data_IF_278145674450
#
_entry.id   IF_278145674450
#
_cell.length_a   1.000
_cell.length_b   1.000
_cell.length_c   1.000
_cell.angle_alpha   90.00
_cell.angle_beta   90.00
_cell.angle_gamma   90.00
#
_symmetry.space_group_name_H-M   'P 1'
#
loop_
_entity.id
_entity.type
_entity.pdbx_description
1 polymer ?
#
# COMPACT_ATOMS: atom_id res chain seq x y z
N UNK A 1 -16.97 -8.09 -28.82
CA UNK A 1 -18.05 -6.80 -27.94
C UNK A 1 -16.47 -6.21 -26.73
N UNK A 2 -15.40 -6.66 -26.31
CA UNK A 2 -14.25 -6.25 -25.96
C UNK A 2 -14.09 -4.89 -26.28
N UNK A 3 -14.06 -3.86 -27.42
CA UNK A 3 -13.39 -2.91 -27.74
C UNK A 3 -14.21 -2.37 -27.14
N UNK A 4 -15.50 -2.11 -27.39
CA UNK A 4 -16.67 -1.13 -26.86
C UNK A 4 -16.84 -0.97 -25.11
N UNK A 5 -16.39 -1.96 -24.03
CA UNK A 5 -16.84 -2.47 -23.11
C UNK A 5 -15.11 -1.50 -22.43
N UNK A 6 -14.10 -1.77 -23.31
CA UNK A 6 -12.30 -1.31 -23.11
C UNK A 6 -12.77 0.25 -22.86
N UNK A 7 -13.35 1.02 -24.02
CA UNK A 7 -13.52 2.34 -24.49
C UNK A 7 -14.55 3.08 -23.10
N UNK A 8 -15.52 2.38 -23.04
CA UNK A 8 -16.26 2.82 -22.11
C UNK A 8 -15.46 2.73 -20.51
N UNK A 9 -14.97 1.42 -19.99
CA UNK A 9 -14.08 1.80 -18.92
C UNK A 9 -13.10 2.74 -19.22
N UNK A 10 -12.04 3.20 -20.18
CA UNK A 10 -11.04 3.84 -20.12
C UNK A 10 -11.37 5.41 -20.27
N UNK A 11 -12.63 5.74 -20.23
CA UNK A 11 -13.41 6.82 -20.39
C UNK A 11 -13.76 7.26 -19.11
N UNK A 12 -14.50 5.87 -18.09
CA UNK A 12 -14.58 6.51 -17.29
C UNK A 12 -13.82 6.85 -16.27
N UNK A 13 -12.47 6.14 -16.09
CA UNK A 13 -10.93 6.00 -15.65
C UNK A 13 -10.36 7.63 -15.71
N UNK A 14 -10.52 8.12 -16.79
CA UNK A 14 -10.03 9.46 -17.14
C UNK A 14 -10.84 10.16 -16.35
N UNK A 15 -12.18 9.80 -16.33
CA UNK A 15 -13.32 11.20 -15.63
C UNK A 15 -12.64 11.02 -13.71
N UNK A 16 -12.36 9.79 -13.53
CA UNK A 16 -12.09 9.79 -11.94
C UNK A 16 -10.30 9.87 -11.59
N UNK A 17 -9.53 10.11 -12.51
CA UNK A 17 -7.85 10.14 -12.50
C UNK A 17 -8.06 11.71 -11.48
N UNK A 18 -8.55 12.83 -11.28
CA UNK A 18 -8.51 13.97 -11.02
C UNK A 18 -8.72 13.58 -9.17
N UNK A 19 -9.60 12.92 -8.81
CA UNK A 19 -9.87 12.19 -7.41
C UNK A 19 -8.80 11.02 -6.84
N UNK A 20 -8.31 10.00 -7.70
CA UNK A 20 -7.41 9.21 -7.38
C UNK A 20 -6.35 9.49 -6.24
N UNK A 21 -5.52 10.45 -6.99
CA UNK A 21 -4.77 10.44 -6.53
C UNK A 21 -4.90 10.70 -4.85
N UNK A 22 -5.89 12.03 -4.58
CA UNK A 22 -6.34 12.24 -3.42
C UNK A 22 -6.84 11.34 -2.38
N UNK A 23 -7.72 10.40 -2.94
CA UNK A 23 -8.13 9.39 -2.36
C UNK A 23 -6.91 8.34 -1.70
N UNK A 24 -5.91 7.99 -3.15
CA UNK A 24 -5.07 7.02 -2.68
C UNK A 24 -3.96 7.44 -1.15
N UNK A 25 -3.98 8.92 -1.96
CA UNK A 25 -2.53 9.80 -0.57
C UNK A 25 -3.67 9.67 1.02
N UNK A 26 -4.96 9.58 0.96
CA UNK A 26 -6.03 9.44 2.05
C UNK A 26 -5.32 7.71 2.13
N UNK A 27 -5.36 7.01 1.43
CA UNK A 27 -5.74 5.71 1.65
C UNK A 27 -4.38 5.41 2.32
N UNK A 28 -2.92 5.81 1.69
CA UNK A 28 -1.83 5.81 2.05
C UNK A 28 -1.22 6.14 3.68
N UNK A 29 -2.18 7.39 4.21
CA UNK A 29 -2.13 7.83 5.14
C UNK A 29 -3.12 7.07 6.57
N UNK A 30 -4.16 6.46 5.87
CA UNK A 30 -4.56 5.52 6.96
C UNK A 30 -3.44 4.06 7.65
N UNK A 31 -3.22 3.56 6.04
CA UNK A 31 -2.33 2.46 6.47
C UNK A 31 -0.73 3.24 7.29
N UNK A 32 -0.46 3.86 7.00
CA UNK A 32 0.21 4.43 8.05
C UNK A 32 0.39 4.93 9.62
N UNK A 33 -0.76 5.76 10.15
CA UNK A 33 -1.59 5.66 11.13
C UNK A 33 -1.64 4.08 11.61
N UNK A 34 -2.45 3.27 10.82
CA UNK A 34 -2.62 2.14 11.67
C UNK A 34 -1.38 1.55 12.15
N UNK A 35 -0.39 0.97 10.92
CA UNK A 35 0.94 0.14 11.23
C UNK A 35 1.76 0.67 12.68
N UNK A 36 1.56 2.50 12.79
CA UNK A 36 2.32 3.15 13.61
C UNK A 36 1.63 3.06 14.74
N UNK A 37 0.57 2.76 14.97
CA UNK A 37 -0.56 2.75 16.27
C UNK A 37 -1.17 1.64 17.11
N UNK A 38 -0.95 0.70 16.41
CA UNK A 38 -1.47 -0.49 16.51
C UNK A 38 -0.75 -1.61 16.06
N UNK A 39 -0.02 -1.81 14.52
CA UNK A 39 0.73 -2.93 14.48
C UNK A 39 2.28 -2.95 15.07
N UNK A 40 2.56 -2.08 14.91
CA UNK A 40 4.28 -1.85 15.39
C UNK A 40 3.94 -2.16 17.36
N UNK A 41 3.48 -1.87 18.37
CA UNK A 41 2.77 -1.86 19.27
C UNK A 41 2.52 -3.40 19.73
N UNK A 42 1.53 -3.82 19.19
CA UNK A 42 1.40 -5.09 19.03
C UNK A 42 2.54 -6.39 19.05
N UNK A 43 3.16 -6.00 17.93
CA UNK A 43 4.00 -6.75 17.58
C UNK A 43 5.34 -6.58 18.46
N UNK A 44 5.61 -5.83 19.49
CA UNK A 44 6.64 -5.79 20.56
C UNK A 44 5.86 -6.23 22.11
N UNK A 45 4.77 -5.94 22.39
CA UNK A 45 4.06 -6.68 22.99
C UNK A 45 4.18 -8.28 23.44
N UNK A 46 4.99 -8.86 22.72
CA UNK A 46 5.44 -10.13 23.42
C UNK A 46 6.51 -10.58 23.29
N UNK A 47 7.64 -9.68 23.75
CA UNK A 47 8.86 -9.58 24.30
C UNK A 47 10.15 -9.99 23.25
N UNK A 48 9.76 -9.83 21.89
CA UNK A 48 10.70 -10.24 21.01
C UNK A 48 11.13 -9.19 20.12
N UNK A 49 10.79 -7.47 20.69
CA UNK A 49 11.35 -6.58 20.09
C UNK A 49 12.15 -6.34 18.66
N UNK A 50 13.03 -7.25 19.03
CA UNK A 50 14.59 -7.51 17.82
C UNK A 50 13.96 -8.11 16.88
N UNK A 51 13.07 -9.04 16.98
CA UNK A 51 12.56 -9.86 15.70
C UNK A 51 11.68 -9.81 15.23
N UNK A 52 10.97 -8.58 16.13
CA UNK A 52 9.81 -8.09 15.17
C UNK A 52 10.40 -7.13 14.66
N UNK A 53 11.36 -5.89 14.97
CA UNK A 53 12.08 -4.97 14.13
C UNK A 53 12.75 -5.52 13.06
N UNK A 54 13.15 -6.69 13.33
CA UNK A 54 14.06 -7.50 11.81
C UNK A 54 12.72 -8.18 10.92
N UNK A 55 11.87 -8.25 11.25
CA UNK A 55 11.22 -8.91 10.14
C UNK A 55 10.14 -7.40 9.59
N UNK A 56 10.06 -6.25 9.79
CA UNK A 56 9.49 -5.19 9.14
C UNK A 56 10.63 -4.66 8.79
N UNK A 57 11.94 -4.59 9.07
CA UNK A 57 12.81 -4.28 7.70
C UNK A 57 12.84 -5.36 6.94
N UNK A 58 12.77 -6.62 7.01
CA UNK A 58 13.24 -7.84 6.01
C UNK A 58 11.86 -7.52 5.02
N UNK A 59 10.67 -7.39 5.47
CA UNK A 59 9.28 -7.23 4.81
C UNK A 59 9.22 -5.99 4.01
N UNK A 60 10.00 -4.72 4.44
CA UNK A 60 10.22 -3.76 3.86
C UNK A 60 11.52 -3.77 2.78
N UNK A 61 12.52 -4.44 2.78
CA UNK A 61 13.39 -4.55 2.13
C UNK A 61 12.99 -5.41 0.63
N UNK A 62 11.94 -6.36 1.17
CA UNK A 62 11.46 -7.43 -0.10
C UNK A 62 10.60 -6.39 -0.96
N UNK A 63 9.46 -5.60 -0.35
CA UNK A 63 8.58 -4.99 -0.92
C UNK A 63 8.91 -3.88 -1.93
N UNK A 64 10.45 -3.07 -1.62
CA UNK A 64 11.30 -2.53 -2.45
C UNK A 64 12.04 -3.38 -3.34
N UNK A 65 12.28 -4.27 -3.24
CA UNK A 65 12.95 -4.84 -4.14
C UNK A 65 12.16 -5.68 -5.43
N UNK A 66 10.83 -6.06 -4.81
CA UNK A 66 9.39 -6.35 -5.97
C UNK A 66 9.29 -4.77 -6.63
N UNK A 67 9.40 -3.36 -5.52
CA UNK A 67 8.70 -2.19 -6.43
C UNK A 67 9.86 -1.89 -7.35
N UNK A 68 11.19 -2.25 -7.07
CA UNK A 68 11.92 -1.69 -8.31
C UNK A 68 11.89 -2.73 -9.48
N UNK A 69 11.85 -3.84 -9.09
CA UNK A 69 11.87 -4.79 -10.14
C UNK A 69 10.84 -5.41 -11.28
N UNK A 70 9.49 -5.14 -10.63
CA UNK A 70 8.46 -5.11 -11.48
C UNK A 70 7.86 -4.06 -11.58
N UNK A 71 8.14 -2.42 -11.12
CA UNK A 71 7.55 -1.61 -11.55
C UNK A 71 8.53 -1.13 -12.66
#
# INVERSE_FOLDING_TARGET
VEPIAGVIGASLVIIARPVLPYALAFAAGAMIFVVVEELVPESQTGGHSHAATMGVMLGFAVMMTLDVALG
#
